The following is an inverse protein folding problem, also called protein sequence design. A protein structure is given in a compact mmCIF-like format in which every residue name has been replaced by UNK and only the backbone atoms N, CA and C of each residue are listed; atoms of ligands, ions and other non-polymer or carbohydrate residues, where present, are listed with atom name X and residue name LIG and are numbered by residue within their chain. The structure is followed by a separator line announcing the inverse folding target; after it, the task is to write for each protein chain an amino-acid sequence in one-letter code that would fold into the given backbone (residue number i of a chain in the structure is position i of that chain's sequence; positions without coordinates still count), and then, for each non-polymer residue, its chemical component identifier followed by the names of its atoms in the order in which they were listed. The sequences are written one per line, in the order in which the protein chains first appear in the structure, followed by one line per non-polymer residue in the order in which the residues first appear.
data_IF_308282431722
#
_entry.id   IF_308282431722
#
_cell.length_a   1.000
_cell.length_b   1.000
_cell.length_c   1.000
_cell.angle_alpha   90.00
_cell.angle_beta   90.00
_cell.angle_gamma   90.00
#
_symmetry.space_group_name_H-M   'P 1'
#
loop_
_entity.id
_entity.type
_entity.pdbx_description
1 polymer ?
#
# COMPACT_ATOMS: atom_id res chain seq x y z
N UNK A 1 3.22 38.72 -14.82
CA UNK A 1 2.13 37.30 -14.83
C UNK A 1 2.83 35.91 -14.11
N UNK A 2 3.06 36.15 -13.16
CA UNK A 2 3.71 35.16 -12.39
C UNK A 2 3.02 33.70 -12.08
N UNK A 3 3.90 32.65 -12.44
CA UNK A 3 3.18 31.31 -12.26
C UNK A 3 3.00 31.19 -11.15
N UNK A 4 1.56 30.87 -10.68
CA UNK A 4 1.55 30.31 -9.54
C UNK A 4 0.67 28.83 -9.49
N UNK A 5 0.58 28.02 -10.64
CA UNK A 5 0.28 26.32 -10.58
C UNK A 5 1.63 25.70 -9.49
N UNK A 6 1.01 25.35 -8.32
CA UNK A 6 1.62 24.13 -7.47
C UNK A 6 1.55 22.75 -8.49
N UNK A 7 2.11 22.31 -8.51
CA UNK A 7 2.83 21.01 -8.64
C UNK A 7 1.72 20.00 -8.25
N UNK A 8 0.36 19.69 -8.98
CA UNK A 8 -0.13 18.40 -8.23
C UNK A 8 -0.22 17.17 -7.77
N UNK A 9 1.27 17.05 -8.38
CA UNK A 9 1.79 15.44 -7.64
C UNK A 9 2.34 15.87 -6.53
N UNK A 10 2.53 17.16 -5.73
CA UNK A 10 3.04 17.04 -4.36
C UNK A 10 1.60 16.35 -3.68
N UNK A 11 0.99 15.91 -3.92
CA UNK A 11 -0.40 15.21 -3.04
C UNK A 11 -0.33 13.71 -3.06
N UNK A 12 0.75 13.35 -3.75
CA UNK A 12 -0.18 12.13 -4.12
C UNK A 12 1.45 11.31 -3.27
N UNK A 13 2.22 11.15 -2.08
CA UNK A 13 3.42 10.89 -1.92
C UNK A 13 3.76 10.84 -0.12
N UNK A 14 2.26 12.07 0.42
CA UNK A 14 2.69 11.70 1.67
C UNK A 14 1.45 10.94 2.46
N UNK A 15 0.52 10.00 2.25
CA UNK A 15 -0.62 9.22 2.36
C UNK A 15 -0.21 7.53 1.79
N UNK A 16 1.19 7.22 1.16
CA UNK A 16 1.59 5.85 0.95
C UNK A 16 1.14 4.67 2.49
N UNK A 17 1.91 5.40 3.25
CA UNK A 17 1.39 4.45 4.55
C UNK A 17 -0.26 4.50 5.54
N UNK A 18 -0.85 5.83 4.92
CA UNK A 18 -2.17 5.60 5.25
C UNK A 18 -3.44 4.89 4.45
N UNK A 19 -2.73 5.08 3.25
CA UNK A 19 -3.50 4.44 1.88
C UNK A 19 -3.34 2.59 2.49
N UNK A 20 -1.80 2.26 2.32
CA UNK A 20 -1.73 0.94 3.32
C UNK A 20 -2.66 0.33 4.54
N UNK A 21 -2.74 1.57 5.43
CA UNK A 21 -3.13 1.29 6.71
C UNK A 21 -4.53 0.89 6.74
N UNK A 22 -5.46 1.61 5.72
CA UNK A 22 -6.79 2.01 5.31
C UNK A 22 -7.20 0.62 4.70
N UNK A 23 -6.27 0.49 3.74
CA UNK A 23 -6.69 -1.14 3.01
C UNK A 23 -6.57 -2.08 3.84
N UNK A 24 -5.60 -1.84 4.84
CA UNK A 24 -4.96 -2.68 6.35
C UNK A 24 -6.78 -3.47 6.91
N UNK A 25 -7.03 -2.08 7.58
CA UNK A 25 -8.50 -1.85 8.54
C UNK A 25 -9.46 -2.91 7.25
N UNK A 26 -9.73 -1.95 6.37
CA UNK A 26 -10.81 -3.12 5.10
C UNK A 26 -10.49 -4.48 5.24
N UNK A 27 -9.31 -4.58 4.47
CA UNK A 27 -9.15 -6.23 4.70
C UNK A 27 -9.54 -6.78 5.93
N UNK A 28 -9.18 -6.75 6.71
CA UNK A 28 -9.52 -6.85 8.71
C UNK A 28 -10.57 -6.79 8.54
N UNK A 29 -11.48 -6.21 8.36
CA UNK A 29 -13.23 -5.87 8.29
C UNK A 29 -13.52 -6.57 7.51
N UNK A 30 -13.40 -7.02 6.66
CA UNK A 30 -13.80 -8.08 5.49
C UNK A 30 -13.56 -9.48 6.35
N UNK A 31 -12.48 -9.52 6.48
CA UNK A 31 -12.00 -11.19 7.25
C UNK A 31 -13.05 -11.56 8.61
N UNK A 32 -13.22 -10.25 9.34
CA UNK A 32 -14.06 -10.34 10.41
C UNK A 32 -15.44 -10.23 10.10
N UNK A 33 -16.21 -10.12 9.01
CA UNK A 33 -17.21 -9.78 8.51
C UNK A 33 -17.73 -11.71 8.02
N UNK A 34 -16.29 -12.07 7.26
CA UNK A 34 -16.65 -13.38 6.97
C UNK A 34 -16.98 -14.89 8.34
N UNK A 35 -15.58 -13.78 9.46
CA UNK A 35 -16.19 -15.24 10.73
C UNK A 35 -17.42 -14.89 11.40
N UNK A 36 -18.03 -13.70 11.29
CA UNK A 36 -19.28 -13.39 11.56
C UNK A 36 -20.72 -13.97 10.77
N UNK A 37 -20.26 -14.61 9.59
CA UNK A 37 -21.15 -15.09 8.44
C UNK A 37 -22.08 -14.21 8.16
N UNK A 38 -21.96 -12.78 8.12
CA UNK A 38 -22.88 -11.40 8.01
C UNK A 38 -22.20 -11.29 6.49
N UNK A 39 -23.65 -11.10 5.77
CA UNK A 39 -24.05 -10.01 4.40
C UNK A 39 -23.73 -8.38 4.76
N UNK A 40 -23.32 -7.98 3.16
CA UNK A 40 -23.27 -6.44 3.32
C UNK A 40 -24.44 -5.79 3.98
N UNK A 41 -25.74 -6.36 3.46
CA UNK A 41 -27.34 -5.97 3.68
C UNK A 41 -27.47 -5.99 5.86
N UNK A 42 -26.98 -6.96 6.40
CA UNK A 42 -27.00 -7.03 7.63
C UNK A 42 -25.98 -5.82 8.29
N UNK A 43 -25.10 -5.82 7.77
CA UNK A 43 -23.89 -4.24 8.24
C UNK A 43 -24.80 -3.52 8.27
N UNK A 44 -25.57 -3.11 7.09
CA UNK A 44 -25.85 -2.21 6.38
C UNK A 44 -27.34 -1.22 7.14
N UNK A 45 -28.29 -2.38 7.48
CA UNK A 45 -29.09 -2.50 8.21
C UNK A 45 -28.72 -2.32 9.91
N UNK A 46 -27.52 -2.75 10.54
CA UNK A 46 -27.49 -2.38 11.75
C UNK A 46 -26.83 -1.26 11.82
N UNK A 47 -25.63 -0.82 10.71
CA UNK A 47 -25.21 0.67 10.89
C UNK A 47 -25.84 1.96 10.67
N UNK A 48 -27.49 1.66 9.83
CA UNK A 48 -27.67 2.31 9.33
C UNK A 48 -27.37 3.44 8.02
N UNK A 49 -26.80 2.19 7.23
CA UNK A 49 -25.93 2.91 6.15
C UNK A 49 -26.46 2.36 4.96
N UNK A 50 -26.24 2.39 3.62
CA UNK A 50 -26.22 1.54 2.56
C UNK A 50 -25.78 0.37 2.32
N UNK A 51 -26.05 -1.03 1.51
CA UNK A 51 -25.44 -2.18 1.46
C UNK A 51 -24.38 -1.11 0.44
N UNK A 52 -24.10 -0.52 -0.71
CA UNK A 52 -23.54 0.05 -1.46
C UNK A 52 -22.37 0.28 -0.72
N UNK A 53 -22.89 1.81 0.72
CA UNK A 53 -21.58 2.08 1.12
C UNK A 53 -20.97 1.49 1.97
N UNK A 54 -21.32 0.29 2.84
CA UNK A 54 -20.65 -0.51 2.97
C UNK A 54 -20.17 -1.53 2.29
N UNK A 55 -19.65 -1.76 1.11
CA UNK A 55 -19.61 -2.37 0.02
C UNK A 55 -18.10 -1.60 -0.69
N UNK A 56 -18.47 -0.51 -0.75
CA UNK A 56 -17.12 0.40 -0.99
C UNK A 56 -16.49 0.68 0.41
N UNK A 57 -16.70 0.80 1.27
CA UNK A 57 -15.62 1.06 2.33
C UNK A 57 -14.90 -0.08 2.49
N UNK A 58 -15.51 -1.60 2.51
CA UNK A 58 -14.84 -2.94 2.15
C UNK A 58 -14.01 -2.92 1.58
N UNK A 59 -14.42 -2.70 0.23
CA UNK A 59 -13.49 -2.62 -0.67
C UNK A 59 -12.47 -1.76 -0.90
N UNK A 60 -12.05 -0.47 0.17
CA UNK A 60 -11.02 0.60 0.03
C UNK A 60 -11.29 1.23 -1.08
N UNK A 61 -12.45 1.07 -1.66
CA UNK A 61 -12.99 2.25 -2.87
C UNK A 61 -13.39 3.76 -2.39
N UNK A 62 -13.52 3.82 -0.87
CA UNK A 62 -13.89 5.49 0.03
C UNK A 62 -13.40 5.03 1.35
N UNK A 63 -12.40 5.71 1.39
CA UNK A 63 -11.74 6.21 3.01
C UNK A 63 -13.29 6.17 3.89
N UNK A 64 -13.29 5.21 4.88
CA UNK A 64 -14.16 5.04 6.15
C UNK A 64 -13.84 6.30 7.17
N UNK A 65 -14.97 7.13 7.34
CA UNK A 65 -15.07 7.86 8.39
C UNK A 65 -14.87 7.30 9.96
N UNK A 66 -14.16 7.60 11.09
CA UNK A 66 -13.50 7.58 12.08
C UNK A 66 -14.52 6.74 12.84
N UNK A 67 -15.84 7.63 12.82
CA UNK A 67 -17.25 7.38 13.73
C UNK A 67 -18.26 6.06 12.99
N UNK A 68 -18.24 5.70 11.53
CA UNK A 68 -18.52 4.86 10.95
C UNK A 68 -17.44 3.58 10.79
N UNK A 69 -16.19 3.90 11.02
CA UNK A 69 -15.48 2.41 11.76
C UNK A 69 -15.98 2.11 12.61
N UNK A 70 -16.29 2.49 14.11
CA UNK A 70 -16.43 2.07 15.13
C UNK A 70 -17.96 1.80 14.94
N UNK A 71 -18.72 2.04 14.32
CA UNK A 71 -20.05 1.24 14.39
C UNK A 71 -19.82 0.18 13.65
N UNK A 72 -19.26 -0.19 12.33
CA UNK A 72 -18.54 -1.35 12.02
C UNK A 72 -18.11 -2.69 12.65
N UNK A 73 -17.23 -2.06 13.56
CA UNK A 73 -16.37 -2.64 14.57
C UNK A 73 -17.27 -3.44 15.61
N UNK A 74 -18.46 -2.49 15.69
CA UNK A 74 -19.33 -3.05 17.01
C UNK A 74 -20.44 -3.96 16.04
N UNK A 75 -21.16 -3.57 14.68
CA UNK A 75 -21.76 -4.39 14.35
C UNK A 75 -20.99 -5.98 13.74
N UNK A 76 -20.02 -5.95 13.56
CA UNK A 76 -18.88 -7.18 13.84
C UNK A 76 -18.49 -8.09 14.92
N UNK A 77 -18.60 -7.12 16.08
CA UNK A 77 -18.41 -7.77 17.10
C UNK A 77 -17.09 -7.58 17.70
N UNK A 78 -16.31 -6.81 17.19
CA UNK A 78 -15.15 -6.39 17.20
C UNK A 78 -14.69 -5.05 17.80
N UNK A 79 -13.06 -5.66 18.63
CA UNK A 79 -12.63 -4.34 19.16
C UNK A 79 -11.41 -3.50 18.30
N UNK A 80 -12.25 -2.07 18.33
CA UNK A 80 -11.50 -1.30 17.38
C UNK A 80 -9.55 -0.85 17.18
N UNK A 81 -9.19 -1.68 19.14
CA UNK A 81 -8.13 -1.44 19.40
C UNK A 81 -7.75 -2.71 18.68
N UNK A 82 -8.30 -3.80 18.66
CA UNK A 82 -7.42 -4.71 17.83
C UNK A 82 -7.57 -5.52 16.08
N UNK A 83 -8.51 -4.90 15.82
CA UNK A 83 -8.64 -4.03 14.44
C UNK A 83 -6.90 -3.22 13.85
N UNK A 84 -7.35 -2.24 14.51
CA UNK A 84 -6.03 -1.07 14.36
C UNK A 84 -4.99 -1.86 14.24
N UNK A 85 -4.40 -2.52 15.69
CA UNK A 85 -3.29 -3.37 16.20
C UNK A 85 -2.96 -4.45 14.76
N UNK A 86 -3.96 -5.03 14.40
CA UNK A 86 -3.77 -6.17 12.95
C UNK A 86 -3.51 -5.42 11.92
N UNK A 87 -3.83 -3.88 11.67
CA UNK A 87 -4.03 -3.20 10.21
C UNK A 87 -2.66 -2.92 10.56
N UNK A 88 -2.04 -2.11 11.81
CA UNK A 88 -0.54 -1.76 11.69
C UNK A 88 0.38 -2.60 11.69
N UNK A 89 0.23 -4.13 11.85
CA UNK A 89 1.15 -5.25 11.76
C UNK A 89 1.12 -5.97 10.25
N UNK A 90 0.15 -5.62 9.40
CA UNK A 90 0.06 -5.82 8.09
C UNK A 90 1.01 -4.67 7.50
N UNK A 91 0.38 -3.30 7.29
CA UNK A 91 1.02 -2.39 6.95
C UNK A 91 2.46 -2.46 6.87
N UNK A 92 3.27 -2.26 8.43
CA UNK A 92 4.28 -2.17 8.40
C UNK A 92 5.36 -3.34 7.61
N UNK A 93 4.53 -4.87 7.62
CA UNK A 93 4.96 -5.74 6.92
C UNK A 93 4.92 -5.54 5.15
N UNK A 94 4.15 -5.08 4.56
CA UNK A 94 4.26 -4.56 3.04
C UNK A 94 4.84 -3.39 2.73
N UNK A 95 4.96 -2.47 4.10
CA UNK A 95 6.34 -1.56 4.06
C UNK A 95 7.45 -1.95 3.95
N UNK A 96 7.78 -3.09 4.59
CA UNK A 96 9.57 -3.61 4.99
C UNK A 96 9.54 -4.53 3.31
N UNK A 97 8.09 -5.53 3.04
CA UNK A 97 8.13 -6.18 2.01
C UNK A 97 8.47 -4.94 0.32
N UNK A 98 7.96 -3.78 0.36
CA UNK A 98 8.01 -2.83 -0.29
C UNK A 98 10.15 -2.53 -0.57
N UNK A 99 10.34 -1.78 0.56
CA UNK A 99 11.66 -1.65 0.91
C UNK A 99 12.57 -2.27 0.51
N UNK A 100 12.75 -4.02 0.70
CA UNK A 100 13.32 -4.31 -0.02
C UNK A 100 13.52 -5.14 -1.07
N UNK A 101 12.33 -4.78 -2.07
CA UNK A 101 11.89 -4.93 -3.32
C UNK A 101 12.78 -3.65 -4.06
N UNK A 102 12.71 -2.72 -3.31
CA UNK A 102 13.37 -1.15 -4.29
C UNK A 102 14.93 -1.30 -3.45
N UNK A 103 15.30 -2.18 -2.53
CA UNK A 103 16.53 -2.30 -2.63
C UNK A 103 17.01 -3.25 -3.58
N UNK A 104 16.54 -4.28 -3.47
CA UNK A 104 17.02 -5.64 -4.71
C UNK A 104 17.07 -4.91 -6.19
N UNK A 105 15.62 -3.90 -6.24
CA UNK A 105 16.04 -3.59 -8.24
C UNK A 105 17.31 -2.40 -7.57
N UNK A 106 17.10 -2.00 -6.91
CA UNK A 106 18.96 -1.11 -6.86
C UNK A 106 20.16 -1.62 -7.10
N UNK A 107 19.92 -2.55 -6.57
CA UNK A 107 21.35 -3.54 -6.40
C UNK A 107 21.41 -4.14 -7.88
N UNK A 108 20.26 -4.67 -8.48
CA UNK A 108 20.53 -4.93 -9.75
C UNK A 108 20.76 -4.20 -10.57
N UNK A 109 20.33 -3.19 -10.77
CA UNK A 109 20.30 -2.05 -11.92
C UNK A 109 21.60 -1.69 -11.43
N UNK A 110 22.26 -1.64 -10.24
CA UNK A 110 23.68 -1.13 -9.76
C UNK A 110 25.20 -2.68 -10.72
N UNK A 111 24.30 -3.35 -10.64
CA UNK A 111 25.03 -4.39 -10.74
C UNK A 111 25.39 -4.48 -12.60
N UNK A 112 24.42 -3.75 -13.34
CA UNK A 112 24.19 -3.83 -14.51
C UNK A 112 24.96 -2.69 -15.17
N UNK A 113 25.06 -1.33 -14.47
CA UNK A 113 25.69 0.03 -14.58
C UNK A 113 26.98 -0.54 -14.79
N UNK A 114 27.20 -1.44 -13.61
CA UNK A 114 28.63 -1.80 -13.37
C UNK A 114 29.35 -2.64 -14.56
N UNK A 115 28.56 -3.83 -14.95
CA UNK A 115 29.01 -4.81 -16.36
C UNK A 115 29.17 -3.79 -17.76
N UNK A 116 28.50 -2.11 -17.80
CA UNK A 116 28.28 -1.58 -18.93
C UNK A 116 29.53 -0.38 -18.67
N UNK A 117 30.47 -0.52 -17.67
CA UNK A 117 31.11 0.69 -17.62
C UNK A 117 32.33 -0.09 -17.24
N UNK A 118 32.41 -1.51 -16.70
CA UNK A 118 33.40 -2.07 -16.73
C UNK A 118 34.28 -2.64 -17.64
N UNK A 119 33.53 -2.51 -19.02
CA UNK A 119 33.99 -3.53 -20.28
C UNK A 119 35.39 -2.47 -20.59
N UNK A 120 35.81 -1.33 -20.48
CA UNK A 120 36.67 -0.50 -21.05
C UNK A 120 38.28 -0.38 -19.89
N UNK A 121 37.93 -1.26 -18.78
CA UNK A 121 39.09 -1.54 -17.89
C UNK A 121 39.86 -2.79 -18.66
N UNK A 122 39.73 -3.23 -19.16
CA UNK A 122 40.27 -5.01 -19.29
C UNK A 122 40.54 -5.10 -21.20
N UNK A 123 40.50 -3.94 -22.06
CA UNK A 123 40.43 -3.90 -23.56
C UNK A 123 41.71 -2.94 -23.59
N UNK A 124 42.70 -3.07 -23.44
CA UNK A 124 44.08 -2.13 -24.17
C UNK A 124 45.28 -2.89 -23.42
N UNK A 125 45.69 -3.60 -25.12
CA UNK A 125 47.10 -4.28 -24.51
C UNK A 125 47.09 -4.39 -25.99
N UNK A 126 46.37 -3.40 -27.14
CA UNK A 126 47.78 -3.86 -28.44
C UNK A 126 48.32 -5.11 -28.58
N UNK A 127 47.92 -5.83 -29.05
CA UNK A 127 47.98 -6.62 -30.35
C UNK A 127 48.29 -6.32 -31.53
N UNK A 128 49.13 -5.61 -32.09
CA UNK A 128 49.48 -5.21 -33.39
C UNK A 128 50.23 -6.17 -34.08
N UNK A 129 49.68 -6.61 -35.10
CA UNK A 129 50.59 -7.66 -35.86
C UNK A 129 51.37 -6.48 -36.77
N UNK A 130 52.72 -6.43 -37.06
CA UNK A 130 53.55 -5.68 -37.54
C UNK A 130 54.75 -6.95 -38.17
N UNK A 131 55.10 -7.21 -39.65
CA UNK A 131 55.76 -7.41 -40.42
C UNK A 131 56.06 -9.13 -40.14
#
# INVERSE_FOLDING_TARGET
MVNFLPDMCYYLSMTEYGDQFAEAIAEELRAQKARMGKTNDDIAEEVGLSPVTVLRYLKGQRQIPIDVFGDLCKALGANAADMTRIAYEKAQTASRIAETKRLAHKSDVSLAAYGAEGKDYYMNHDGEASA
#
